data_IF_981427644802
#
_entry.id   IF_981427644802
#
_cell.length_a   1.000
_cell.length_b   1.000
_cell.length_c   1.000
_cell.angle_alpha   90.00
_cell.angle_beta   90.00
_cell.angle_gamma   90.00
#
_symmetry.space_group_name_H-M   'P 1'
#
loop_
_entity.id
_entity.type
_entity.pdbx_description
1 polymer ?
#
# COMPACT_ATOMS: atom_id res chain seq x y z
N UNK A 1 -9.81 9.34 -15.57
CA UNK A 1 -9.40 9.50 -14.46
C UNK A 1 -8.80 8.63 -13.70
N UNK A 2 -7.38 8.94 -12.75
CA UNK A 2 -6.81 7.92 -12.49
C UNK A 2 -7.25 7.15 -11.28
N UNK A 3 -7.41 6.04 -10.96
CA UNK A 3 -7.64 5.30 -9.55
C UNK A 3 -6.97 5.68 -8.95
N UNK A 4 -7.17 5.73 -7.47
CA UNK A 4 -5.99 5.53 -6.03
C UNK A 4 -6.74 4.22 -5.95
N UNK A 5 -5.59 3.15 -5.85
CA UNK A 5 -5.59 2.14 -5.25
C UNK A 5 -5.03 2.22 -3.85
N UNK A 6 -5.89 1.17 -3.15
CA UNK A 6 -4.95 0.85 -1.60
C UNK A 6 -4.84 -0.91 -1.71
N UNK A 7 -3.52 -0.65 -1.82
CA UNK A 7 -3.36 -1.97 -1.95
C UNK A 7 -2.41 -2.56 -0.28
N UNK A 8 -2.90 -3.54 0.34
CA UNK A 8 -2.25 -3.89 2.04
C UNK A 8 -2.37 -5.05 2.19
N UNK A 9 -1.34 -5.51 3.07
CA UNK A 9 -1.10 -6.86 3.83
C UNK A 9 -1.53 -6.96 5.13
N UNK A 10 -2.68 -7.91 5.96
CA UNK A 10 -3.07 -7.81 7.21
C UNK A 10 -2.89 -9.03 7.64
N UNK A 11 -3.13 -9.44 8.83
CA UNK A 11 -3.30 -10.28 9.75
C UNK A 11 -4.99 -10.72 9.78
N UNK A 12 -5.26 -12.01 9.95
CA UNK A 12 -6.88 -12.24 10.31
C UNK A 12 -7.42 -11.06 11.23
N UNK A 13 -6.86 -10.81 12.55
CA UNK A 13 -7.34 -9.89 13.47
C UNK A 13 -7.30 -8.67 13.21
N UNK A 14 -6.58 -8.44 11.56
CA UNK A 14 -6.65 -6.79 11.32
C UNK A 14 -5.40 -5.78 11.76
N UNK A 15 -4.72 -6.35 11.61
CA UNK A 15 -3.59 -5.91 12.06
C UNK A 15 -2.26 -5.78 10.98
N UNK A 16 -1.45 -4.49 10.31
CA UNK A 16 -0.60 -4.25 9.26
C UNK A 16 0.95 -4.65 10.24
N UNK A 17 1.08 -4.54 11.10
CA UNK A 17 1.82 -5.22 11.74
C UNK A 17 1.96 -5.61 13.59
N UNK A 18 2.86 -6.43 13.85
CA UNK A 18 2.71 -6.92 15.25
C UNK A 18 3.17 -6.21 16.10
N UNK A 19 2.47 -5.93 17.57
CA UNK A 19 2.62 -5.07 18.94
C UNK A 19 3.98 -4.75 18.83
N UNK A 20 5.41 -5.04 18.50
CA UNK A 20 6.46 -4.58 18.45
C UNK A 20 7.24 -3.58 17.13
N UNK A 21 5.96 -3.84 16.36
CA UNK A 21 6.32 -3.21 14.90
C UNK A 21 6.57 -4.01 13.78
N UNK A 22 6.85 -5.30 13.59
CA UNK A 22 7.49 -6.28 13.11
C UNK A 22 6.32 -6.59 12.11
N UNK A 23 7.50 -6.55 10.56
CA UNK A 23 6.64 -7.24 9.49
C UNK A 23 7.37 -8.01 8.82
N UNK A 24 7.45 -9.37 9.30
CA UNK A 24 8.42 -10.79 9.24
C UNK A 24 7.20 -11.86 8.97
N UNK A 25 6.02 -11.06 9.17
CA UNK A 25 4.62 -12.65 8.62
C UNK A 25 4.61 -12.71 7.39
N UNK A 26 4.09 -11.80 6.46
CA UNK A 26 3.56 -11.48 5.28
C UNK A 26 4.60 -12.43 4.40
N UNK A 27 3.39 -13.46 4.05
CA UNK A 27 4.26 -14.50 2.96
C UNK A 27 4.10 -14.22 1.58
N UNK A 28 5.28 -14.33 0.98
CA UNK A 28 4.86 -13.81 -0.99
C UNK A 28 5.14 -14.76 -1.57
N UNK A 29 4.50 -16.00 -1.76
CA UNK A 29 4.03 -16.84 -2.86
C UNK A 29 4.26 -16.55 -3.99
N UNK A 30 3.98 -17.15 -5.42
CA UNK A 30 4.11 -17.03 -6.62
C UNK A 30 3.35 -16.35 -7.17
N UNK A 31 1.69 -16.80 -6.93
CA UNK A 31 0.48 -16.08 -7.26
C UNK A 31 0.18 -14.90 -6.56
N UNK A 32 0.74 -14.90 -4.88
CA UNK A 32 -0.10 -13.37 -4.17
C UNK A 32 1.56 -12.47 -5.12
N UNK A 33 2.63 -12.33 -5.20
CA UNK A 33 3.40 -11.94 -6.19
C UNK A 33 3.04 -10.98 -7.45
N UNK A 34 2.63 -11.85 -8.17
CA UNK A 34 1.74 -11.97 -9.21
C UNK A 34 0.66 -11.08 -9.25
N UNK A 35 0.01 -11.24 -8.35
CA UNK A 35 -0.86 -10.10 -7.98
C UNK A 35 -0.85 -8.98 -8.04
N UNK A 36 0.42 -8.89 -6.69
CA UNK A 36 0.81 -7.67 -7.07
C UNK A 36 1.18 -7.07 -7.83
N UNK A 37 2.11 -7.40 -8.85
CA UNK A 37 2.82 -7.30 -10.06
C UNK A 37 1.80 -6.80 -11.11
N UNK A 38 0.34 -7.54 -11.08
CA UNK A 38 -0.34 -7.03 -11.63
C UNK A 38 -1.03 -5.63 -11.46
N UNK A 39 -0.85 -5.31 -9.82
CA UNK A 39 -1.57 -3.86 -9.37
C UNK A 39 -0.24 -2.45 -9.90
N UNK A 40 0.89 -2.84 -9.64
CA UNK A 40 2.04 -2.62 -10.34
C UNK A 40 2.34 -1.54 -11.65
N UNK A 41 1.85 -2.66 -12.59
CA UNK A 41 1.28 -2.20 -13.69
C UNK A 41 0.43 -1.53 -14.42
N UNK A 42 -1.03 -1.50 -13.85
CA UNK A 42 -1.94 -0.77 -13.98
C UNK A 42 -1.94 0.52 -13.28
N UNK A 43 -0.59 0.74 -12.59
CA UNK A 43 -0.28 2.24 -11.83
C UNK A 43 1.21 2.78 -12.10
N UNK A 44 1.32 4.27 -12.41
CA UNK A 44 2.63 5.00 -12.85
C UNK A 44 3.45 5.46 -11.46
N UNK A 45 2.64 5.43 -10.52
CA UNK A 45 2.66 6.35 -9.13
C UNK A 45 2.72 5.44 -7.82
N UNK A 46 3.41 5.51 -7.20
CA UNK A 46 3.19 4.70 -5.87
C UNK A 46 3.03 6.14 -5.43
N UNK A 47 2.09 5.70 -4.07
CA UNK A 47 2.14 6.94 -2.84
C UNK A 47 2.33 5.54 -1.69
N UNK A 48 3.36 6.95 -1.01
CA UNK A 48 3.62 6.34 0.57
C UNK A 48 3.40 7.33 2.16
N UNK A 49 2.84 6.85 2.74
CA UNK A 49 2.57 7.65 4.21
C UNK A 49 3.92 7.65 4.82
N UNK A 50 4.73 8.56 5.43
CA UNK A 50 6.09 8.17 6.59
C UNK A 50 6.39 7.04 6.77
N UNK A 51 5.42 6.22 7.46
CA UNK A 51 5.92 5.37 8.54
C UNK A 51 6.26 4.23 7.52
N UNK A 52 5.36 4.12 6.47
CA UNK A 52 5.56 3.06 5.29
C UNK A 52 7.35 3.31 4.76
N UNK A 53 7.14 4.96 4.20
CA UNK A 53 8.19 5.16 3.57
C UNK A 53 9.44 5.27 3.78
N UNK A 54 9.88 5.07 5.36
CA UNK A 54 10.84 5.26 5.44
C UNK A 54 11.77 3.55 5.63
N UNK A 55 10.59 2.33 6.04
CA UNK A 55 10.79 1.00 5.85
C UNK A 55 11.31 0.94 4.03
N UNK A 56 10.11 1.38 3.15
CA UNK A 56 10.58 1.53 1.67
C UNK A 56 12.26 1.53 1.19
N UNK A 57 12.42 2.95 1.61
CA UNK A 57 13.57 3.58 1.20
C UNK A 57 15.19 2.47 2.46
N UNK A 58 14.86 2.13 3.42
CA UNK A 58 16.04 1.77 3.90
C UNK A 58 16.10 -0.20 3.15
N UNK A 59 15.06 -0.44 2.45
CA UNK A 59 15.64 -2.01 1.71
C UNK A 59 15.27 -1.97 0.74
N UNK A 60 14.55 -1.19 -0.36
CA UNK A 60 14.24 -1.38 -1.67
C UNK A 60 15.37 -0.73 -2.47
N UNK A 61 16.36 0.26 -2.51
CA UNK A 61 17.32 0.58 -2.91
C UNK A 61 18.78 -0.67 -3.14
N UNK A 62 18.31 -1.18 -2.34
CA UNK A 62 19.70 -2.29 -2.28
C UNK A 62 19.29 -3.97 -2.12
N UNK A 63 17.37 -3.87 -2.15
CA UNK A 63 16.95 -5.32 -1.96
C UNK A 63 17.43 -6.59 -2.38
N UNK A 64 17.86 -6.45 -3.79
CA UNK A 64 18.80 -7.53 -4.71
C UNK A 64 20.30 -8.05 -3.81
N UNK A 65 21.05 -7.15 -2.71
CA UNK A 65 21.95 -7.92 -2.09
C UNK A 65 21.77 -8.33 -0.55
N UNK A 66 20.45 -7.96 -0.16
CA UNK A 66 20.22 -8.06 0.90
C UNK A 66 18.75 -9.97 1.17
N UNK A 67 18.62 -10.09 -0.33
CA UNK A 67 17.46 -11.01 -0.49
C UNK A 67 17.54 -11.33 -1.71
N UNK A 68 17.82 -12.88 -1.79
CA UNK A 68 17.60 -13.48 -3.10
C UNK A 68 16.03 -14.38 -3.60
N UNK A 69 14.79 -13.54 -2.87
CA UNK A 69 13.80 -14.36 -2.96
C UNK A 69 13.08 -13.66 -4.26
N UNK A 70 12.12 -14.14 -4.89
CA UNK A 70 11.65 -13.84 -6.68
C UNK A 70 10.81 -12.53 -6.51
N UNK A 71 10.19 -12.51 -5.81
CA UNK A 71 9.67 -11.18 -5.17
C UNK A 71 10.73 -9.84 -5.61
N UNK A 72 11.46 -10.00 -4.14
CA UNK A 72 12.50 -8.76 -3.99
C UNK A 72 12.98 -8.31 -5.35
N UNK A 73 13.65 -9.70 -6.55
CA UNK A 73 14.49 -9.76 -7.69
C UNK A 73 13.28 -8.93 -8.91
N UNK A 74 11.86 -9.13 -8.73
CA UNK A 74 11.29 -8.94 -9.59
C UNK A 74 10.72 -7.07 -9.36
N UNK A 75 10.44 -6.67 -8.02
CA UNK A 75 9.93 -5.44 -7.52
C UNK A 75 10.77 -4.62 -7.32
N UNK A 76 12.22 -4.83 -6.74
CA UNK A 76 13.31 -3.47 -6.72
C UNK A 76 13.43 -2.80 -7.51
N UNK A 77 13.97 -3.69 -8.82
CA UNK A 77 13.99 -2.80 -10.10
C UNK A 77 12.81 -1.72 -10.13
N UNK A 78 11.46 -2.09 -10.53
CA UNK A 78 10.63 -1.50 -10.55
C UNK A 78 10.17 -0.28 -9.70
N UNK A 79 10.67 -0.82 -8.22
CA UNK A 79 10.81 0.35 -7.51
C UNK A 79 11.32 1.51 -7.48
N UNK A 80 12.84 1.11 -7.65
CA UNK A 80 13.59 2.50 -7.98
C UNK A 80 13.31 2.71 -9.31
N UNK A 81 12.72 2.43 -10.37
CA UNK A 81 11.87 3.39 -11.23
C UNK A 81 10.85 4.09 -11.53
N UNK A 82 9.97 3.44 -10.50
CA UNK A 82 8.48 4.04 -10.51
C UNK A 82 8.73 5.22 -9.67
N UNK A 83 7.87 6.64 -10.53
CA UNK A 83 7.33 8.18 -9.52
C UNK A 83 7.14 7.33 -8.11
N UNK A 84 7.36 8.29 -7.16
CA UNK A 84 6.88 8.46 -5.78
C UNK A 84 6.76 9.38 -5.04
N UNK A 85 5.55 9.07 -4.43
CA UNK A 85 4.83 10.33 -3.95
C UNK A 85 4.85 10.14 -2.32
N UNK A 86 4.99 11.16 -1.46
CA UNK A 86 5.16 10.75 0.20
C UNK A 86 4.26 11.45 0.33
N UNK A 87 3.29 11.23 1.39
CA UNK A 87 2.29 12.21 2.15
C UNK A 87 3.37 12.50 3.41
N UNK A 88 3.81 13.27 3.91
CA UNK A 88 4.13 13.62 5.19
C UNK A 88 4.63 15.26 5.23
N UNK A 89 4.16 15.25 6.82
CA UNK A 89 3.81 16.86 7.25
C UNK A 89 5.83 17.56 8.17
N UNK A 90 6.57 16.19 7.79
CA UNK A 90 7.85 16.05 8.58
C UNK A 90 9.42 15.82 7.83
N UNK A 91 8.99 15.32 6.81
CA UNK A 91 9.94 15.08 5.80
C UNK A 91 10.29 15.77 4.81
N UNK A 92 10.63 16.92 4.31
CA UNK A 92 10.20 17.74 3.35
C UNK A 92 11.15 17.94 2.42
N UNK A 93 12.04 16.57 1.99
CA UNK A 93 12.98 16.12 1.31
C UNK A 93 13.35 15.29 0.92
N UNK A 94 13.68 13.99 0.40
CA UNK A 94 14.01 12.75 -0.12
C UNK A 94 14.07 12.17 -1.36
N UNK A 95 15.64 11.95 -2.02
CA UNK A 95 16.54 11.96 -3.01
C UNK A 95 15.51 10.52 -3.98
N UNK A 96 14.84 9.36 -2.92
CA UNK A 96 13.84 8.54 -4.00
C UNK A 96 12.60 8.78 -3.72
N UNK A 97 12.02 10.07 -3.32
CA UNK A 97 10.59 10.73 -3.55
C UNK A 97 10.50 11.50 -5.17
N UNK A 98 9.68 11.48 -5.86
CA UNK A 98 9.78 12.51 -6.47
C UNK A 98 8.84 13.82 -6.11
N UNK A 99 8.16 13.78 -5.18
CA UNK A 99 7.22 15.10 -4.65
C UNK A 99 7.00 14.40 -3.31
N UNK A 100 7.25 15.29 -2.33
CA UNK A 100 6.44 15.23 -0.82
C UNK A 100 5.10 15.61 -1.01
N UNK A 101 4.65 15.79 -0.55
CA UNK A 101 3.12 16.43 -0.36
C UNK A 101 2.49 16.61 1.53
N UNK A 102 2.86 17.57 1.91
CA UNK A 102 2.29 18.09 3.39
C UNK A 102 1.31 18.30 3.65
N UNK A 103 0.50 19.59 3.73
CA UNK A 103 -0.93 19.60 4.48
C UNK A 103 -1.95 19.45 3.50
N UNK A 104 -1.50 20.03 2.47
CA UNK A 104 -2.71 20.02 0.84
C UNK A 104 -2.92 18.53 0.44
N UNK A 105 -3.11 17.47 1.32
CA UNK A 105 -2.92 15.94 0.69
C UNK A 105 -4.40 16.19 0.19
N UNK A 106 -5.51 16.36 0.41
CA UNK A 106 -6.72 15.98 -0.47
C UNK A 106 -6.70 17.14 -2.21
N UNK A 107 -6.25 17.99 -1.77
CA UNK A 107 -6.49 18.56 -3.32
C UNK A 107 -5.28 18.51 -3.85
N UNK A 108 -4.16 17.87 -3.63
CA UNK A 108 -3.16 17.17 -4.15
C UNK A 108 -3.34 15.93 -4.84
N UNK A 109 -3.90 14.78 -4.55
CA UNK A 109 -4.31 13.94 -4.75
C UNK A 109 -5.62 14.02 -5.92
N UNK A 110 -6.45 14.86 -5.25
CA UNK A 110 -8.06 15.16 -6.26
C UNK A 110 -7.35 15.46 -7.59
N UNK A 111 -6.16 16.67 -7.66
CA UNK A 111 -5.31 16.85 -9.18
C UNK A 111 -4.38 15.75 -9.67
N UNK A 112 -3.96 15.00 -8.70
CA UNK A 112 -3.25 13.84 -9.58
C UNK A 112 -4.63 12.62 -10.32
N UNK A 113 -5.51 12.60 -9.40
CA UNK A 113 -6.52 11.86 -10.07
C UNK A 113 -7.02 12.48 -11.46
N UNK A 114 -6.64 13.83 -11.25
CA UNK A 114 -7.57 14.53 -12.90
C UNK A 114 -6.49 14.41 -13.52
N UNK A 115 -4.94 14.09 -13.69
CA UNK A 115 -4.24 14.03 -14.88
C UNK A 115 -3.93 13.16 -15.54
N UNK A 116 -4.00 13.00 -16.51
CA UNK A 116 -3.36 11.74 -18.04
C UNK A 116 -2.50 10.85 -16.75
N UNK A 117 -2.76 9.81 -17.19
CA UNK A 117 -1.57 8.48 -16.38
C UNK A 117 -2.25 7.41 -16.57
N UNK A 118 -1.68 6.22 -15.78
CA UNK A 118 -1.91 5.32 -15.10
C UNK A 118 -2.71 5.43 -13.60
N UNK A 119 -3.04 4.34 -13.15
CA UNK A 119 -3.67 4.66 -11.64
C UNK A 119 -2.31 4.90 -10.39
N UNK A 120 -2.98 5.51 -9.28
CA UNK A 120 -1.93 5.62 -7.98
C UNK A 120 -2.27 4.72 -7.29
N UNK A 121 -0.80 3.86 -6.64
CA UNK A 121 -1.09 2.87 -5.93
C UNK A 121 -0.57 3.08 -4.74
N UNK A 122 -1.02 3.56 -3.55
CA UNK A 122 -1.50 3.19 -2.12
C UNK A 122 -0.81 2.05 -1.68
N UNK A 123 0.67 1.94 -1.44
CA UNK A 123 0.83 0.57 -0.20
C UNK A 123 1.27 0.90 0.81
N UNK A 124 0.27 0.31 1.89
CA UNK A 124 0.78 0.10 3.23
C UNK A 124 0.06 0.87 3.96
N UNK A 125 -0.31 1.01 5.53
CA UNK A 125 0.20 2.66 5.89
C UNK A 125 -1.28 2.63 6.53
N UNK A 126 -1.42 2.35 7.88
CA UNK A 126 -3.11 2.96 8.47
C UNK A 126 -3.32 4.40 8.18
N UNK A 127 -2.36 4.95 8.44
CA UNK A 127 -2.63 6.37 9.17
C UNK A 127 -3.21 7.09 7.84
N UNK A 128 -2.54 7.08 6.66
CA UNK A 128 -2.16 7.83 5.41
C UNK A 128 -3.82 7.13 4.67
N UNK A 129 -3.94 5.68 4.48
CA UNK A 129 -5.13 5.09 3.96
C UNK A 129 -6.17 5.20 5.10
N UNK A 130 -6.16 5.88 6.20
CA UNK A 130 -7.51 6.08 7.01
C UNK A 130 -7.42 7.35 6.73
N UNK A 131 -7.17 8.27 7.06
CA UNK A 131 -7.42 9.64 6.00
C UNK A 131 -7.43 9.70 4.53
N UNK A 132 -7.04 9.15 3.66
CA UNK A 132 -7.62 9.17 2.77
C UNK A 132 -9.25 8.75 2.22
N UNK A 133 -9.50 7.75 3.00
CA UNK A 133 -9.97 6.77 3.29
C UNK A 133 -11.35 8.03 3.45
N UNK A 134 -11.45 8.34 4.54
CA UNK A 134 -12.06 9.52 5.37
C UNK A 134 -12.78 10.79 4.23
N UNK A 135 -11.71 10.73 3.59
CA UNK A 135 -11.44 11.93 2.33
C UNK A 135 -12.42 11.68 1.32
N UNK A 136 -12.80 10.26 1.30
CA UNK A 136 -13.73 9.45 -0.17
C UNK A 136 -12.17 9.43 -0.92
N UNK A 137 -11.42 9.42 -1.23
CA UNK A 137 -9.94 9.26 -2.26
C UNK A 137 -9.83 8.33 -2.44
N UNK A 138 -10.25 6.62 -2.23
CA UNK A 138 -9.42 5.83 -2.40
C UNK A 138 -10.96 4.97 -3.38
N UNK A 139 -10.74 4.83 -4.37
CA UNK A 139 -11.14 4.08 -4.90
C UNK A 139 -11.75 2.54 -5.55
N UNK A 140 -10.86 2.16 -4.73
CA UNK A 140 -10.33 0.75 -4.67
C UNK A 140 -9.66 -0.25 -3.68
N UNK A 141 -9.87 -1.30 -2.67
CA UNK A 141 -9.27 -1.50 -1.66
C UNK A 141 -8.94 -3.02 -2.07
N UNK A 142 -7.58 -3.16 -2.32
CA UNK A 142 -6.98 -4.69 -2.22
C UNK A 142 -6.75 -5.18 -1.03
N UNK A 143 -7.09 -5.90 0.15
CA UNK A 143 -6.68 -6.53 0.74
C UNK A 143 -6.47 -8.13 1.17
N UNK A 144 -4.72 -8.29 1.07
CA UNK A 144 -3.87 -9.83 1.28
C UNK A 144 -4.54 -9.97 2.83
N UNK A 145 -5.52 -10.62 2.87
CA UNK A 145 -5.32 -11.18 4.31
C UNK A 145 -4.56 -12.78 4.35
N UNK A 146 -3.38 -12.46 5.64
CA UNK A 146 -2.45 -13.51 5.50
C UNK A 146 -3.43 -14.53 7.05
N UNK A 147 -3.08 -16.02 6.78
CA UNK A 147 -3.25 -16.43 7.77
C UNK A 147 -2.79 -16.83 9.14
N UNK A 148 -2.58 -15.62 9.56
CA UNK A 148 -1.71 -15.36 10.85
C UNK A 148 -2.76 -14.67 12.17
N UNK A 149 -2.43 -14.85 12.91
CA UNK A 149 -3.31 -13.63 13.95
C UNK A 149 -1.91 -12.91 14.88
N UNK A 150 -2.05 -11.71 15.21
CA UNK A 150 -0.77 -10.65 15.64
C UNK A 150 -0.68 -10.77 17.04
N UNK A 151 -2.49 -10.54 17.30
CA UNK A 151 -2.77 -10.11 18.90
C UNK A 151 -2.43 -9.07 19.14
N UNK A 152 -2.16 -7.98 18.11
CA UNK A 152 -2.02 -6.26 18.60
C UNK A 152 -1.44 -6.18 17.07
N UNK A 153 -0.73 -4.81 17.72
CA UNK A 153 -0.25 -4.14 16.81
C UNK A 153 -1.25 -2.91 16.09
N UNK A 154 -0.73 -1.95 14.90
CA UNK A 154 -1.07 -1.31 14.18
C UNK A 154 -2.65 -1.30 13.42
N UNK A 155 -3.99 -1.24 13.39
CA UNK A 155 -5.11 -1.93 12.76
C UNK A 155 -5.01 -1.08 11.39
N UNK A 156 -5.46 -1.77 10.70
CA UNK A 156 -5.41 -1.65 9.36
C UNK A 156 -6.64 -0.67 8.98
N UNK A 157 -7.21 -0.32 9.88
CA UNK A 157 -8.11 1.14 9.78
C UNK A 157 -7.80 1.85 10.95
N UNK A 158 -7.74 3.13 11.16
CA UNK A 158 -7.48 3.90 12.67
C UNK A 158 -8.48 3.61 13.47
N UNK A 159 -8.75 3.45 14.65
CA UNK A 159 -10.48 3.50 15.29
C UNK A 159 -11.17 4.92 15.12
N UNK A 160 -11.50 4.95 15.43
CA UNK A 160 -12.91 6.26 15.31
C UNK A 160 -13.25 6.61 13.45
N UNK A 161 -12.48 5.94 12.68
CA UNK A 161 -13.34 6.27 11.49
C UNK A 161 -14.68 6.07 11.31
N UNK A 162 -15.36 7.17 10.40
CA UNK A 162 -16.65 6.65 10.06
C UNK A 162 -17.17 5.91 9.57
N UNK A 163 -18.10 5.03 9.44
CA UNK A 163 -18.52 4.07 8.55
C UNK A 163 -18.95 4.49 6.96
N UNK A 164 -18.02 3.26 6.49
CA UNK A 164 -18.10 3.71 4.67
C UNK A 164 -18.39 2.24 4.09
N UNK A 165 -19.62 2.13 3.68
CA UNK A 165 -20.14 1.35 2.95
C UNK A 165 -18.91 0.74 1.26
N UNK A 166 -18.44 -0.37 1.71
CA UNK A 166 -18.01 -0.47 0.05
C UNK A 166 -18.98 -1.51 -0.05
N UNK A 167 -18.03 -1.87 -1.87
CA UNK A 167 -18.92 -2.84 -2.91
C UNK A 167 -17.73 -3.84 -3.09
N UNK A 168 -18.58 -5.28 -2.82
CA UNK A 168 -17.56 -6.33 -2.92
C UNK A 168 -16.97 -6.53 -4.50
N UNK A 169 -16.41 -6.54 -4.77
CA UNK A 169 -16.18 -6.80 -6.60
C UNK A 169 -14.68 -7.97 -6.73
N UNK A 170 -14.47 -8.85 -5.61
CA UNK A 170 -14.10 -10.12 -5.99
C UNK A 170 -13.36 -10.51 -4.91
N UNK A 171 -12.90 -11.96 -4.66
CA UNK A 171 -11.82 -11.92 -4.16
C UNK A 171 -10.86 -13.41 -5.08
N UNK A 172 -9.76 -13.35 -4.34
CA UNK A 172 -8.69 -14.76 -4.83
C UNK A 172 -8.30 -15.69 -3.76
N UNK A 173 -7.94 -16.74 -3.31
CA UNK A 173 -7.26 -17.46 -2.80
C UNK A 173 -5.53 -17.73 -3.49
N UNK A 174 -4.82 -17.11 -2.84
CA UNK A 174 -3.38 -17.71 -3.35
C UNK A 174 -2.75 -18.14 -2.74
N UNK A 175 -1.32 -18.77 -2.83
CA UNK A 175 -0.73 -19.68 -2.08
C UNK A 175 -0.15 -19.03 -1.08
N UNK A 176 0.03 -20.10 -0.11
CA UNK A 176 0.53 -19.81 1.10
C UNK A 176 -0.74 -19.78 2.15
N UNK A 177 -1.90 -19.63 1.47
CA UNK A 177 -3.52 -19.39 2.28
C UNK A 177 -3.80 -18.63 2.04
N UNK A 178 -3.15 -17.21 1.39
CA UNK A 178 -3.63 -15.83 1.69
C UNK A 178 -4.55 -15.60 1.02
N UNK A 179 -5.77 -14.69 1.36
CA UNK A 179 -7.30 -14.52 0.98
C UNK A 179 -6.91 -13.12 0.13
N UNK A 180 -7.02 -12.57 -1.05
CA UNK A 180 -7.21 -11.26 -1.39
C UNK A 180 -8.63 -10.71 -1.48
N UNK A 181 -8.85 -9.94 -0.82
CA UNK A 181 -10.30 -9.11 -0.73
C UNK A 181 -10.29 -8.08 -1.72
N UNK A 182 -11.01 -8.02 -3.14
CA UNK A 182 -11.00 -6.27 -3.75
C UNK A 182 -12.33 -5.86 -3.21
N UNK A 183 -12.95 -4.26 -3.11
CA UNK A 183 -14.08 -4.09 -2.74
C UNK A 183 -13.50 -2.57 -3.61
N UNK A 184 -14.64 -1.66 -4.41
CA UNK A 184 -14.88 -0.57 -4.84
C UNK A 184 -15.73 -0.04 -3.97
N UNK A 185 -15.25 1.63 -3.64
CA UNK A 185 -15.94 2.41 -3.42
C UNK A 185 -17.52 2.54 -3.67
N UNK A 186 -18.67 2.73 -2.88
CA UNK A 186 -20.09 2.84 -3.42
C UNK A 186 -20.46 3.88 -4.17
#
# INVERSE_FOLDING_TARGET
MRKLIFWVHTSIDGHIDGPAGEFDWPMMGEELSAYSEALCERSDTFLYGRGVWEGMVAFWPNAEKMSDHPHVLKFAPLWRSTPKIVASTTIEHDDWATEVIGTDLAERITDLKRQPGADLLLTGGSGLAGELTRLGLIDEYHIAVHPVVLGGGRPLFPRGADRLGLRFAGSRVCDEGVVVTRYDRA
#
